data_IF_103936200722
#
_entry.id   IF_103936200722
#
_cell.length_a   1.000
_cell.length_b   1.000
_cell.length_c   1.000
_cell.angle_alpha   90.00
_cell.angle_beta   90.00
_cell.angle_gamma   90.00
#
_symmetry.space_group_name_H-M   'P 1'
#
loop_
_entity.id
_entity.type
_entity.pdbx_description
1 polymer ?
#
# COMPACT_ATOMS: atom_id res chain seq x y z
N UNK A 1 9.81 -1.22 19.96
CA UNK A 1 9.09 -2.06 20.75
C UNK A 1 9.02 -3.50 19.53
N UNK A 2 8.97 -4.09 20.44
CA UNK A 2 8.62 -5.49 19.63
C UNK A 2 8.17 -5.85 18.62
N UNK A 3 8.52 -6.40 17.24
CA UNK A 3 8.29 -6.00 15.91
C UNK A 3 6.29 -6.87 16.26
N UNK A 4 5.50 -6.06 15.39
CA UNK A 4 4.03 -6.17 15.54
C UNK A 4 3.64 -7.50 14.79
N UNK A 5 4.81 -8.10 13.87
CA UNK A 5 4.89 -9.13 12.60
C UNK A 5 5.71 -9.63 12.62
N UNK A 6 6.42 -10.62 13.85
CA UNK A 6 7.72 -11.46 13.58
C UNK A 6 7.92 -12.56 12.70
N UNK A 7 6.96 -12.69 11.83
CA UNK A 7 7.21 -13.00 10.44
C UNK A 7 6.62 -12.62 9.17
N UNK A 8 7.64 -12.00 8.45
CA UNK A 8 7.44 -11.36 7.62
C UNK A 8 8.16 -11.78 5.89
N UNK A 9 7.22 -11.76 4.96
CA UNK A 9 7.23 -12.14 3.47
C UNK A 9 7.39 -11.62 2.28
N UNK A 10 8.09 -12.06 1.50
CA UNK A 10 7.69 -11.23 0.14
C UNK A 10 7.41 -12.46 -0.46
N UNK A 11 5.97 -12.38 -0.85
CA UNK A 11 5.18 -13.27 -2.38
C UNK A 11 5.74 -12.81 -3.72
N UNK A 12 5.89 -13.49 -4.52
CA UNK A 12 5.61 -12.97 -5.69
C UNK A 12 6.04 -14.05 -6.58
N UNK A 13 5.49 -13.65 -7.90
CA UNK A 13 5.78 -14.51 -9.35
C UNK A 13 7.28 -14.76 -9.45
N UNK A 14 8.08 -14.18 -9.15
CA UNK A 14 9.82 -14.32 -9.49
C UNK A 14 10.45 -15.44 -8.88
N UNK A 15 10.79 -16.03 -9.75
CA UNK A 15 11.50 -17.47 -8.97
C UNK A 15 12.97 -16.87 -8.22
N UNK A 16 13.11 -16.92 -7.25
CA UNK A 16 14.02 -16.51 -6.21
C UNK A 16 15.49 -17.28 -6.53
N UNK A 17 15.44 -18.57 -7.41
CA UNK A 17 16.58 -18.66 -8.15
C UNK A 17 17.28 -17.76 -8.98
N UNK A 18 16.64 -16.99 -9.81
CA UNK A 18 16.73 -15.98 -10.71
C UNK A 18 17.10 -14.90 -10.46
N UNK A 19 17.59 -14.64 -9.45
CA UNK A 19 18.25 -13.28 -8.83
C UNK A 19 19.83 -13.64 -8.37
N UNK A 20 19.92 -12.47 -9.09
CA UNK A 20 21.52 -12.21 -8.66
C UNK A 20 22.22 -11.95 -7.70
N UNK A 21 23.33 -12.02 -7.92
CA UNK A 21 24.17 -12.27 -6.20
C UNK A 21 24.30 -10.47 -5.08
N UNK A 22 23.42 -9.91 -5.73
CA UNK A 22 22.84 -8.40 -5.17
C UNK A 22 21.32 -8.76 -4.78
N UNK A 23 20.71 -9.64 -5.66
CA UNK A 23 19.66 -10.08 -5.35
C UNK A 23 18.03 -9.52 -5.84
N UNK A 24 18.91 -8.83 -7.30
CA UNK A 24 17.99 -8.32 -8.34
C UNK A 24 17.40 -9.59 -9.17
N UNK A 25 16.66 -9.13 -9.64
CA UNK A 25 15.59 -10.32 -10.97
C UNK A 25 16.47 -9.89 -11.42
N UNK A 26 16.93 -11.18 -12.75
CA UNK A 26 18.02 -10.66 -13.50
C UNK A 26 17.08 -11.41 -14.93
N UNK A 27 15.71 -11.92 -14.99
CA UNK A 27 15.10 -12.49 -15.71
C UNK A 27 14.17 -11.31 -16.99
N UNK A 28 13.74 -11.05 -17.73
CA UNK A 28 13.23 -10.04 -18.62
C UNK A 28 11.79 -10.70 -18.43
N UNK A 29 11.21 -10.05 -17.56
CA UNK A 29 9.52 -10.32 -17.19
C UNK A 29 8.52 -9.25 -17.30
N UNK A 30 7.42 -9.12 -17.30
CA UNK A 30 6.80 -8.33 -16.98
C UNK A 30 6.21 -7.78 -15.89
N UNK A 31 6.02 -6.65 -16.21
CA UNK A 31 6.41 -5.93 -13.83
C UNK A 31 5.30 -5.03 -14.69
N UNK A 32 3.98 -5.01 -15.29
CA UNK A 32 3.02 -4.10 -15.07
C UNK A 32 1.69 -4.90 -16.19
N UNK A 33 0.06 -4.37 -15.89
CA UNK A 33 -0.58 -4.84 -16.58
C UNK A 33 -0.55 -3.94 -18.16
N UNK A 34 0.03 -3.25 -18.13
CA UNK A 34 0.29 -2.33 -19.48
C UNK A 34 0.99 -3.27 -20.36
N UNK A 35 2.31 -4.17 -20.07
CA UNK A 35 2.40 -5.13 -20.56
C UNK A 35 1.93 -6.20 -21.13
N UNK A 36 0.69 -6.47 -21.40
CA UNK A 36 -0.07 -7.60 -22.05
C UNK A 36 -0.03 -7.42 -23.47
N UNK A 37 0.57 -8.17 -24.39
CA UNK A 37 0.77 -7.75 -25.66
C UNK A 37 2.31 -8.20 -25.87
N UNK A 38 2.94 -7.85 -24.89
CA UNK A 38 4.11 -7.61 -25.18
C UNK A 38 5.02 -8.76 -24.83
N UNK A 39 6.08 -9.27 -25.20
CA UNK A 39 6.89 -10.61 -25.71
C UNK A 39 8.27 -10.54 -23.99
N UNK A 40 8.08 -11.40 -23.32
CA UNK A 40 9.38 -11.20 -22.12
C UNK A 40 10.19 -12.84 -22.38
N UNK A 41 11.29 -12.73 -22.56
CA UNK A 41 11.64 -14.29 -22.30
C UNK A 41 11.49 -15.19 -23.16
N UNK A 42 11.04 -14.52 -24.47
CA UNK A 42 10.24 -15.44 -25.57
C UNK A 42 9.53 -15.70 -25.65
N UNK A 43 8.31 -15.25 -24.75
CA UNK A 43 6.64 -15.48 -24.51
C UNK A 43 6.23 -14.49 -24.00
N UNK A 44 5.04 -14.46 -24.98
CA UNK A 44 3.97 -13.61 -25.07
C UNK A 44 3.47 -13.29 -24.03
N UNK A 45 2.92 -12.36 -23.33
CA UNK A 45 2.30 -11.85 -22.18
C UNK A 45 0.79 -11.79 -22.83
N UNK A 46 -0.27 -12.82 -22.35
CA UNK A 46 -1.49 -13.06 -23.15
C UNK A 46 -2.14 -12.64 -21.61
N UNK A 47 -3.67 -11.70 -21.61
CA UNK A 47 -4.71 -11.56 -21.39
C UNK A 47 -5.03 -12.89 -19.52
N UNK A 48 -5.27 -13.89 -20.55
CA UNK A 48 -5.67 -15.30 -19.78
C UNK A 48 -4.13 -15.74 -19.05
N UNK A 49 -3.02 -15.18 -19.46
CA UNK A 49 -1.65 -15.65 -18.41
C UNK A 49 -1.74 -14.60 -17.20
N UNK A 50 -2.01 -13.46 -17.52
CA UNK A 50 -1.87 -12.23 -16.89
C UNK A 50 -2.98 -12.67 -15.75
N UNK A 51 -4.54 -12.29 -15.63
CA UNK A 51 -5.31 -12.94 -15.04
C UNK A 51 -4.87 -14.22 -14.13
N UNK A 52 -4.34 -15.57 -14.62
CA UNK A 52 -4.33 -16.45 -13.68
C UNK A 52 -2.81 -16.30 -12.66
N UNK A 53 -2.33 -14.81 -12.80
CA UNK A 53 -1.05 -14.83 -11.81
C UNK A 53 -1.86 -13.89 -10.92
N UNK A 54 -2.28 -12.93 -11.41
CA UNK A 54 -3.51 -12.25 -10.60
C UNK A 54 -4.64 -12.93 -9.74
N UNK A 55 -4.78 -13.53 -10.57
CA UNK A 55 -5.86 -14.99 -9.41
C UNK A 55 -5.23 -15.21 -8.22
N UNK A 56 -3.99 -15.74 -8.83
CA UNK A 56 -2.92 -16.64 -7.84
C UNK A 56 -2.78 -15.44 -6.26
N UNK A 57 -2.49 -14.22 -6.92
CA UNK A 57 -2.04 -13.49 -5.45
C UNK A 57 -2.98 -12.95 -4.70
N UNK A 58 -4.16 -12.95 -5.58
CA UNK A 58 -5.72 -12.87 -5.04
C UNK A 58 -5.61 -14.20 -3.49
N UNK A 59 -6.07 -15.34 -4.66
CA UNK A 59 -5.53 -16.62 -3.35
C UNK A 59 -5.00 -16.77 -2.72
N UNK A 60 -3.69 -16.07 -2.81
CA UNK A 60 -2.78 -16.10 -1.85
C UNK A 60 -2.94 -15.24 0.08
N UNK A 61 -3.09 -13.94 -0.93
CA UNK A 61 -4.02 -13.00 -0.07
C UNK A 61 -4.92 -14.19 1.32
N UNK A 62 -6.59 -14.31 0.23
CA UNK A 62 -7.17 -14.51 0.90
C UNK A 62 -6.96 -16.02 2.11
N UNK A 63 -6.22 -16.95 1.78
CA UNK A 63 -5.72 -18.10 2.58
C UNK A 63 -4.74 -17.52 3.52
N UNK A 64 -4.06 -16.11 3.47
CA UNK A 64 -3.32 -15.57 4.52
C UNK A 64 -4.53 -15.20 5.43
N UNK A 65 -5.28 -14.22 4.70
CA UNK A 65 -6.27 -13.80 5.58
C UNK A 65 -7.25 -14.92 6.66
N UNK A 66 -7.16 -16.03 5.90
CA UNK A 66 -8.10 -17.23 6.88
C UNK A 66 -7.84 -17.87 7.80
N UNK A 67 -6.06 -17.87 7.77
CA UNK A 67 -5.10 -19.34 8.74
C UNK A 67 -4.68 -18.08 9.36
N UNK A 68 -5.00 -16.51 9.33
CA UNK A 68 -4.63 -15.49 10.45
C UNK A 68 -5.90 -15.11 10.81
N UNK A 69 -7.34 -15.76 10.77
CA UNK A 69 -8.18 -15.27 11.50
C UNK A 69 -8.66 -13.75 11.21
N UNK A 70 -8.31 -13.61 10.21
CA UNK A 70 -8.66 -11.65 9.94
C UNK A 70 -9.86 -11.93 9.52
N UNK A 71 -11.16 -10.79 10.24
CA UNK A 71 -12.08 -10.72 10.17
C UNK A 71 -12.62 -9.19 9.01
N UNK A 72 -11.68 -8.05 9.35
CA UNK A 72 -11.86 -6.70 8.77
C UNK A 72 -10.29 -6.55 8.45
N UNK A 73 -9.92 -5.54 7.09
CA UNK A 73 -9.06 -4.82 7.45
C UNK A 73 -9.28 -3.06 7.46
N UNK A 74 -7.88 -2.34 7.70
CA UNK A 74 -7.90 -1.26 7.17
C UNK A 74 -6.92 -1.10 6.37
N UNK A 75 -7.77 0.33 5.79
CA UNK A 75 -6.69 0.27 3.84
C UNK A 75 -6.00 2.05 4.84
N UNK A 76 -4.97 2.04 4.52
CA UNK A 76 -3.75 2.85 4.41
C UNK A 76 -3.18 3.25 3.15
N UNK A 77 -2.27 4.80 3.38
CA UNK A 77 -1.76 4.88 1.72
C UNK A 77 -2.94 5.03 0.42
N UNK A 78 -3.74 4.93 0.36
CA UNK A 78 -4.53 4.94 -0.62
C UNK A 78 -4.43 6.21 -1.76
N UNK A 79 -4.17 5.55 -2.98
CA UNK A 79 -4.05 6.72 -4.21
C UNK A 79 -5.02 6.30 -5.17
N UNK A 80 -5.68 7.22 -6.04
CA UNK A 80 -6.55 7.29 -7.10
C UNK A 80 -5.55 7.16 -7.90
N UNK A 81 -6.09 5.88 -9.21
CA UNK A 81 -5.55 7.19 -10.65
C UNK A 81 -6.60 6.50 -11.53
N UNK A 82 -6.96 7.28 -12.89
CA UNK A 82 -7.88 6.92 -13.48
C UNK A 82 -7.78 5.58 -14.29
N UNK A 83 -9.07 5.19 -14.56
CA UNK A 83 -9.38 3.94 -15.20
C UNK A 83 -9.98 3.74 -16.10
N UNK A 84 -9.07 3.16 -16.83
CA UNK A 84 -9.64 3.00 -18.41
C UNK A 84 -10.79 2.33 -18.06
N UNK A 85 -12.51 2.93 -18.57
CA UNK A 85 -13.47 1.92 -18.62
C UNK A 85 -13.57 0.95 -20.30
N UNK A 86 -12.90 1.28 -20.68
CA UNK A 86 -12.56 0.89 -22.28
C UNK A 86 -11.55 -0.57 -22.25
N UNK A 87 -10.49 -0.67 -21.17
CA UNK A 87 -9.70 -1.70 -20.58
C UNK A 87 -10.15 -2.98 -20.60
N UNK A 88 -9.73 -3.94 -21.07
CA UNK A 88 -10.35 -5.49 -20.90
C UNK A 88 -10.02 -6.16 -19.63
N UNK A 89 -9.58 -5.30 -18.79
CA UNK A 89 -9.41 -5.96 -17.07
C UNK A 89 -9.85 -5.05 -16.57
N UNK A 90 -10.79 -4.06 -16.53
CA UNK A 90 -12.03 -2.84 -16.37
C UNK A 90 -13.58 -4.18 -15.61
N UNK A 91 -13.65 -3.82 -14.78
CA UNK A 91 -15.03 -4.65 -13.95
C UNK A 91 -15.58 -3.54 -13.44
N UNK A 92 -17.22 -3.82 -13.14
CA UNK A 92 -17.98 -3.29 -12.91
C UNK A 92 -18.24 -2.52 -11.82
N UNK A 93 -18.16 -3.55 -10.92
CA UNK A 93 -17.67 -3.47 -8.98
C UNK A 93 -16.60 -2.32 -8.93
N UNK A 94 -15.82 -2.03 -9.64
CA UNK A 94 -14.79 -1.02 -9.37
C UNK A 94 -15.15 0.37 -8.57
N UNK A 95 -16.28 0.57 -9.91
CA UNK A 95 -16.69 2.19 -9.16
C UNK A 95 -17.70 1.73 -8.06
N UNK A 96 -18.15 0.66 -7.39
CA UNK A 96 -18.73 0.43 -6.64
C UNK A 96 -17.33 0.52 -5.15
N UNK A 97 -16.61 -0.02 -5.63
CA UNK A 97 -15.18 -0.14 -4.37
C UNK A 97 -14.90 1.43 -3.95
N UNK A 98 -15.19 1.89 -2.69
CA UNK A 98 -15.27 2.90 -2.28
C UNK A 98 -13.26 3.19 -1.71
N UNK A 99 -12.36 3.79 -2.32
CA UNK A 99 -10.98 3.42 -2.13
C UNK A 99 -11.29 4.94 -1.28
N UNK A 100 -10.85 4.57 -0.04
CA UNK A 100 -10.68 5.91 1.61
C UNK A 100 -9.71 5.57 2.10
N UNK A 101 -8.86 6.77 2.54
CA UNK A 101 -8.02 6.48 3.52
C UNK A 101 -8.68 5.98 4.86
N UNK A 102 -8.09 5.07 5.75
CA UNK A 102 -8.32 4.69 6.82
C UNK A 102 -9.84 3.85 6.94
N UNK A 103 -9.84 3.58 5.91
CA UNK A 103 -11.49 3.02 6.09
C UNK A 103 -11.02 1.21 6.54
N UNK A 104 -12.18 0.99 7.20
CA UNK A 104 -12.40 -0.56 7.23
C UNK A 104 -13.24 -1.52 6.27
N UNK A 105 -12.30 -2.21 5.78
CA UNK A 105 -12.86 -3.34 4.67
C UNK A 105 -13.17 -4.93 5.33
N UNK A 106 -14.18 -4.86 4.78
CA UNK A 106 -14.79 -6.48 4.64
C UNK A 106 -14.07 -7.50 4.02
N UNK A 107 -13.99 -8.72 4.05
CA UNK A 107 -12.96 -9.29 3.46
C UNK A 107 -13.43 -10.05 1.74
N UNK A 108 -15.03 -9.51 1.68
CA UNK A 108 -15.63 -9.90 0.53
C UNK A 108 -14.83 -8.96 -0.36
N UNK A 109 -14.48 -7.68 0.34
CA UNK A 109 -13.91 -6.91 -0.79
C UNK A 109 -12.47 -7.14 -1.27
N UNK A 110 -11.63 -7.74 -0.33
CA UNK A 110 -10.30 -7.78 -0.28
C UNK A 110 -10.05 -8.15 -1.97
N UNK A 111 -10.80 -9.09 -2.45
CA UNK A 111 -10.48 -9.59 -3.87
C UNK A 111 -10.18 -8.53 -4.66
N UNK A 112 -11.53 -7.31 -4.21
CA UNK A 112 -11.85 -6.51 -5.65
C UNK A 112 -10.46 -5.19 -5.52
N UNK A 113 -10.11 -4.78 -4.08
CA UNK A 113 -8.95 -4.23 -3.84
C UNK A 113 -8.36 -4.75 -4.63
N UNK A 114 -7.47 -6.08 -3.74
CA UNK A 114 -6.33 -6.73 -4.64
C UNK A 114 -6.20 -6.30 -5.92
N UNK A 115 -7.33 -6.95 -6.77
CA UNK A 115 -7.11 -6.72 -8.19
C UNK A 115 -7.07 -5.37 -8.68
N UNK A 116 -7.84 -4.50 -8.33
CA UNK A 116 -7.58 -2.49 -8.56
C UNK A 116 -5.81 -2.38 -8.02
N UNK A 117 -5.60 -2.70 -7.29
CA UNK A 117 -3.74 -2.67 -7.33
C UNK A 117 -3.12 -3.28 -8.40
N UNK A 118 -3.43 -4.45 -8.14
CA UNK A 118 -2.85 -5.48 -9.37
C UNK A 118 -2.50 -5.09 -10.96
N UNK A 119 -3.91 -4.25 -10.99
CA UNK A 119 -4.34 -3.62 -12.19
C UNK A 119 -3.82 -2.28 -12.18
N UNK A 120 -3.20 -1.44 -11.30
CA UNK A 120 -2.78 0.01 -11.67
C UNK A 120 -3.28 0.65 -11.52
N UNK A 121 -5.03 0.33 -10.70
CA UNK A 121 -6.30 1.16 -10.76
C UNK A 121 -6.80 1.83 -10.03
N UNK A 122 -5.81 1.46 -8.56
CA UNK A 122 -5.74 2.43 -7.48
C UNK A 122 -4.41 1.92 -6.66
N UNK A 123 -3.96 2.40 -5.27
CA UNK A 123 -3.33 1.59 -4.64
C UNK A 123 -3.42 1.91 -3.03
N UNK A 124 -3.04 0.94 -2.52
CA UNK A 124 -3.37 1.08 -0.91
C UNK A 124 -2.41 -0.20 -0.27
N UNK A 125 -2.27 0.21 1.16
CA UNK A 125 -1.96 -1.02 1.98
C UNK A 125 -3.08 -1.81 3.02
N UNK A 126 -3.21 -2.93 3.33
CA UNK A 126 -4.09 -3.59 3.97
C UNK A 126 -3.48 -4.13 5.16
N UNK A 127 -3.86 -3.45 6.59
CA UNK A 127 -3.60 -3.76 8.08
C UNK A 127 -4.67 -4.22 8.79
N UNK A 128 -4.88 -5.36 9.54
CA UNK A 128 -5.20 -6.08 10.52
C UNK A 128 -4.26 -5.86 11.57
N UNK A 129 -4.57 -4.79 12.78
CA UNK A 129 -3.96 -4.50 13.13
C UNK A 129 -3.61 -5.85 14.43
N UNK A 130 -2.24 -6.05 14.84
CA UNK A 130 -2.17 -7.22 15.85
C UNK A 130 -2.47 -8.78 14.91
N UNK A 131 -2.79 -8.55 13.55
CA UNK A 131 -2.61 -9.99 12.96
C UNK A 131 -1.53 -9.94 12.00
N UNK A 132 -2.38 -8.87 11.04
CA UNK A 132 -1.40 -9.41 9.40
C UNK A 132 -1.50 -8.27 8.76
N UNK A 133 -0.25 -7.72 8.01
CA UNK A 133 -0.78 -6.87 6.68
C UNK A 133 -0.53 -7.38 5.70
N UNK A 134 -0.72 -6.79 4.20
CA UNK A 134 -0.87 -6.87 3.45
C UNK A 134 0.11 -5.42 2.55
N UNK A 135 1.35 -5.55 1.87
CA UNK A 135 2.04 -4.66 1.55
C UNK A 135 2.18 -4.65 0.02
N UNK A 136 1.75 -3.40 -0.99
CA UNK A 136 1.86 -4.02 -1.94
C UNK A 136 3.45 -2.90 -2.82
N UNK A 137 4.30 -3.59 -3.93
CA UNK A 137 5.07 -3.17 -4.26
C UNK A 137 4.59 -2.74 -6.05
N UNK A 138 5.54 -2.18 -6.35
CA UNK A 138 4.88 -1.48 -8.01
C UNK A 138 4.76 -2.44 -8.82
N UNK A 139 5.93 -3.27 -8.60
CA UNK A 139 6.13 -4.79 -9.95
C UNK A 139 6.05 -5.84 -9.26
N UNK A 140 4.57 -6.36 -9.08
CA UNK A 140 4.62 -7.90 -8.24
C UNK A 140 5.20 -8.22 -7.15
N UNK A 141 5.92 -7.46 -6.48
CA UNK A 141 6.28 -8.03 -5.15
C UNK A 141 5.22 -7.64 -3.99
N UNK A 142 5.05 -8.28 -3.65
CA UNK A 142 3.60 -8.39 -2.17
C UNK A 142 4.49 -9.10 -1.04
N UNK A 143 3.78 -8.08 -0.20
CA UNK A 143 4.33 -8.28 1.34
C UNK A 143 3.48 -8.64 2.60
N UNK A 144 3.65 -9.52 3.04
CA UNK A 144 2.69 -9.87 3.95
C UNK A 144 3.79 -10.27 5.40
N UNK A 145 2.85 -9.76 6.28
CA UNK A 145 3.50 -9.60 8.08
C UNK A 145 2.52 -10.25 8.83
N UNK A 146 2.88 -10.95 9.49
CA UNK A 146 1.45 -11.70 10.49
C UNK A 146 2.22 -11.74 11.92
N UNK A 147 1.09 -12.08 12.39
CA UNK A 147 2.23 -12.37 14.18
C UNK A 147 2.36 -13.99 14.77
N UNK A 148 1.90 -14.93 13.73
CA UNK A 148 1.79 -16.12 13.42
C UNK A 148 2.64 -16.82 12.22
N UNK A 149 3.37 -18.12 12.44
CA UNK A 149 3.67 -18.85 11.14
C UNK A 149 2.13 -18.97 10.52
N UNK A 150 2.49 -19.17 9.43
CA UNK A 150 1.39 -19.52 8.33
C UNK A 150 1.74 -20.51 7.06
N UNK A 151 1.85 -22.02 7.49
CA UNK A 151 2.52 -22.75 6.79
C UNK A 151 1.21 -23.30 5.31
N UNK A 152 0.37 -23.03 5.97
CA UNK A 152 -1.04 -23.37 4.95
C UNK A 152 -0.86 -22.62 3.52
N UNK A 153 -0.92 -21.42 3.48
CA UNK A 153 -0.92 -20.27 3.26
C UNK A 153 0.48 -19.89 2.50
N UNK A 154 1.65 -20.56 2.85
CA UNK A 154 3.09 -20.25 2.45
C UNK A 154 2.59 -21.98 1.22
N UNK A 155 1.71 -22.56 1.39
CA UNK A 155 1.74 -23.98 0.73
C UNK A 155 1.24 -23.72 -0.34
N UNK A 156 -0.37 -22.73 -0.45
CA UNK A 156 -1.00 -22.54 -1.02
C UNK A 156 -0.61 -21.60 -2.29
N UNK A 157 0.05 -20.39 -1.72
CA UNK A 157 1.07 -19.92 -2.26
C UNK A 157 1.83 -20.43 -3.84
N UNK A 158 2.57 -21.28 -3.01
CA UNK A 158 3.56 -22.12 -4.37
C UNK A 158 2.24 -23.56 -4.52
N UNK A 159 1.18 -23.99 -4.57
CA UNK A 159 0.21 -24.74 -5.40
C UNK A 159 -0.22 -23.80 -6.26
N UNK A 160 -0.22 -22.43 -6.30
CA UNK A 160 -0.73 -20.95 -7.11
C UNK A 160 0.82 -20.80 -7.95
N UNK A 161 1.62 -21.31 -8.16
CA UNK A 161 3.00 -20.63 -8.62
C UNK A 161 3.57 -19.23 -8.40
N UNK A 162 3.34 -19.15 -6.82
CA UNK A 162 3.94 -18.16 -6.03
C UNK A 162 5.22 -18.58 -5.23
N UNK A 163 6.18 -17.75 -5.36
CA UNK A 163 7.04 -17.81 -4.41
C UNK A 163 6.91 -17.00 -2.74
N UNK A 164 7.03 -17.56 -1.85
CA UNK A 164 7.21 -17.27 -0.72
C UNK A 164 8.90 -17.10 0.01
N UNK A 165 9.20 -16.11 0.59
CA UNK A 165 10.50 -15.95 1.16
C UNK A 165 10.43 -15.13 2.26
N UNK A 166 11.46 -15.09 3.28
CA UNK A 166 11.41 -14.50 4.36
C UNK A 166 12.18 -13.14 4.16
N UNK A 167 11.77 -12.27 4.31
CA UNK A 167 12.13 -10.64 3.69
C UNK A 167 11.04 -9.73 4.52
N UNK A 168 11.85 -8.78 5.40
CA UNK A 168 10.82 -7.79 5.85
C UNK A 168 10.54 -6.56 4.83
N UNK A 169 9.04 -6.21 4.70
CA UNK A 169 8.68 -5.53 4.12
C UNK A 169 8.97 -3.86 3.97
N UNK A 170 9.46 -3.41 3.23
CA UNK A 170 10.40 -1.86 2.77
C UNK A 170 9.35 -1.02 3.10
N UNK A 171 8.02 -1.29 3.43
CA UNK A 171 6.52 -0.61 3.47
C UNK A 171 6.50 -0.62 4.87
N UNK A 172 7.39 -1.42 5.60
CA UNK A 172 6.90 -1.27 7.07
C UNK A 172 7.58 -0.41 7.90
N UNK A 173 7.08 0.77 8.13
CA UNK A 173 8.02 1.76 8.78
C UNK A 173 7.69 1.90 10.54
N UNK A 174 8.70 2.02 11.60
CA UNK A 174 8.34 1.96 13.03
C UNK A 174 8.11 3.56 13.28
N UNK A 175 7.32 3.73 14.25
CA UNK A 175 6.58 5.16 14.76
C UNK A 175 7.99 5.44 14.94
N UNK A 176 8.97 5.95 15.23
CA UNK A 176 10.61 5.99 15.36
C UNK A 176 10.99 6.36 14.39
N UNK A 177 10.90 5.40 13.21
CA UNK A 177 11.61 6.07 11.97
C UNK A 177 10.26 7.20 11.30
N UNK A 178 9.23 7.31 11.60
CA UNK A 178 8.30 8.46 10.75
C UNK A 178 8.71 10.10 11.16
N UNK A 179 9.27 10.38 10.41
CA UNK A 179 9.43 11.66 9.93
C UNK A 179 8.41 12.45 9.32
N UNK A 180 8.00 13.38 9.97
CA UNK A 180 6.66 13.89 9.71
C UNK A 180 6.90 15.52 9.23
N UNK A 181 6.41 15.88 8.25
CA UNK A 181 6.56 17.25 7.75
C UNK A 181 5.43 17.92 7.31
N UNK A 182 5.33 19.14 7.83
CA UNK A 182 3.90 19.87 6.91
C UNK A 182 4.38 20.62 5.93
N UNK A 183 4.41 20.30 4.35
CA UNK A 183 4.79 20.80 3.06
C UNK A 183 3.78 21.78 2.66
N UNK A 184 3.93 22.86 1.82
CA UNK A 184 3.09 23.81 1.16
C UNK A 184 3.39 23.87 -0.14
N UNK A 185 2.06 24.10 -0.86
CA UNK A 185 2.25 24.80 -2.42
C UNK A 185 1.58 25.76 -2.38
N UNK A 186 1.71 26.81 -3.74
CA UNK A 186 0.98 27.91 -3.96
C UNK A 186 -0.12 27.03 -3.95
N UNK A 187 -1.28 28.00 -3.74
CA UNK A 187 -2.74 27.93 -4.87
C UNK A 187 -2.62 27.59 -6.24
N UNK A 188 -3.66 26.95 -6.30
CA UNK A 188 -3.48 26.35 -8.51
C UNK A 188 -2.20 25.91 -8.80
N UNK A 189 -0.91 25.63 -8.17
CA UNK A 189 0.03 25.06 -8.52
C UNK A 189 0.32 24.09 -7.76
N UNK A 190 0.94 22.91 -8.52
CA UNK A 190 1.10 21.45 -7.91
C UNK A 190 2.50 20.92 -7.65
N UNK A 191 3.20 22.42 -7.45
CA UNK A 191 4.48 22.60 -7.08
C UNK A 191 4.54 22.88 -5.20
N UNK A 192 4.88 22.04 -4.69
CA UNK A 192 5.75 22.74 -3.08
C UNK A 192 6.74 23.58 -3.23
N UNK A 193 6.46 24.65 -2.75
CA UNK A 193 7.59 25.71 -2.35
C UNK A 193 7.97 25.96 -1.18
N UNK A 194 7.61 24.98 -0.01
CA UNK A 194 8.38 25.06 1.17
C UNK A 194 7.73 23.55 2.24
N UNK A 195 8.73 23.41 3.25
CA UNK A 195 8.40 22.07 3.88
C UNK A 195 9.29 22.67 5.02
N UNK A 196 8.32 22.06 6.45
CA UNK A 196 8.46 22.37 7.65
C UNK A 196 8.73 20.94 8.31
N UNK A 197 9.69 19.98 9.10
CA UNK A 197 9.73 18.59 10.10
C UNK A 197 8.74 19.14 11.40
N UNK A 198 7.88 18.74 11.67
CA UNK A 198 7.07 18.96 12.89
C UNK A 198 7.42 17.71 14.02
N UNK A 199 7.82 17.94 14.92
CA UNK A 199 8.76 17.50 16.06
C UNK A 199 7.82 17.65 17.57
N UNK A 200 7.56 16.34 18.28
CA UNK A 200 7.32 16.58 19.62
C UNK A 200 5.42 16.30 19.86
N UNK A 201 4.88 16.52 18.34
CA UNK A 201 3.59 15.68 18.32
C UNK A 201 3.40 14.17 18.46
N UNK A 202 2.37 13.97 19.71
CA UNK A 202 1.78 12.37 19.41
C UNK A 202 1.13 11.67 18.58
N UNK A 203 1.13 10.92 18.20
CA UNK A 203 0.63 9.92 16.90
C UNK A 203 -0.92 10.63 17.33
N UNK A 204 -1.32 10.34 18.04
CA UNK A 204 -2.80 10.34 19.11
C UNK A 204 -3.91 11.73 18.86
N UNK A 205 -2.25 12.91 18.91
CA UNK A 205 -2.89 14.09 18.79
C UNK A 205 -3.43 14.54 17.07
N UNK A 206 -1.99 13.76 16.16
CA UNK A 206 -2.14 14.09 14.42
C UNK A 206 -3.24 13.13 14.25
N UNK A 207 -3.95 12.01 14.80
CA UNK A 207 -5.11 11.25 14.51
C UNK A 207 -6.12 11.68 14.50
N UNK A 208 -6.42 12.63 16.08
CA UNK A 208 -7.41 13.64 16.27
C UNK A 208 -7.65 15.02 15.61
N UNK A 209 -6.38 15.46 15.44
CA UNK A 209 -6.55 16.16 14.55
C UNK A 209 -6.31 16.21 12.71
N UNK A 210 -6.28 15.02 12.71
CA UNK A 210 -6.51 14.74 11.20
C UNK A 210 -8.23 13.86 10.82
N UNK A 211 -8.69 13.67 11.71
CA UNK A 211 -9.95 12.48 12.05
C UNK A 211 -9.65 11.22 11.44
N UNK A 212 -8.76 10.69 11.76
CA UNK A 212 -8.24 9.27 11.97
C UNK A 212 -8.53 8.45 12.71
N UNK A 213 -8.22 6.85 12.58
CA UNK A 213 -8.67 5.95 13.74
C UNK A 213 -7.38 5.87 14.46
N UNK A 214 -7.75 5.42 15.90
CA UNK A 214 -6.17 5.51 16.09
C UNK A 214 -5.20 3.72 16.08
N UNK A 215 -6.09 3.58 14.65
CA UNK A 215 -4.71 2.11 14.19
C UNK A 215 -4.00 3.01 13.12
N UNK A 216 -4.37 3.68 12.95
CA UNK A 216 -3.69 4.68 11.16
C UNK A 216 -2.48 5.20 12.12
N UNK A 217 -1.38 4.64 11.00
CA UNK A 217 0.23 5.21 11.41
C UNK A 217 0.38 6.35 11.07
N UNK A 218 -0.31 7.25 10.36
CA UNK A 218 0.01 8.96 9.85
C UNK A 218 1.05 9.20 9.02
N UNK A 219 1.06 7.72 8.25
CA UNK A 219 2.32 7.79 6.93
C UNK A 219 1.02 8.33 5.87
N UNK A 220 1.93 8.64 4.47
CA UNK A 220 1.29 8.97 3.42
C UNK A 220 0.98 10.65 3.85
N UNK A 221 0.13 11.27 2.77
CA UNK A 221 0.02 12.90 2.81
C UNK A 221 -1.22 13.20 3.07
N UNK A 222 -1.79 14.54 4.21
CA UNK A 222 -3.09 14.49 4.59
C UNK A 222 -2.73 16.15 4.33
N UNK A 223 -4.22 16.58 3.21
CA UNK A 223 -4.47 18.17 3.71
C UNK A 223 -4.60 18.59 4.88
N UNK A 224 -4.20 19.54 4.84
CA UNK A 224 -4.63 20.19 6.20
C UNK A 224 -5.18 21.45 5.70
N UNK A 225 -7.08 21.78 6.49
CA UNK A 225 -6.91 23.19 6.22
C UNK A 225 -7.88 23.80 7.25
N UNK A 226 -7.85 25.11 7.18
CA UNK A 226 -8.31 26.21 7.90
C UNK A 226 -8.61 25.83 9.35
N UNK A 227 -9.73 24.89 9.51
CA UNK A 227 -9.62 24.31 10.79
C UNK A 227 -8.48 23.75 11.54
N UNK A 228 -7.67 23.59 11.24
CA UNK A 228 -6.83 22.65 11.84
C UNK A 228 -5.42 23.88 11.95
N UNK A 229 -5.40 25.12 11.44
CA UNK A 229 -4.62 25.85 11.63
C UNK A 229 -3.89 26.10 12.83
N UNK A 230 -4.61 26.20 13.83
CA UNK A 230 -4.40 26.57 15.18
C UNK A 230 -3.66 25.21 15.97
N UNK A 231 -3.87 24.45 15.41
CA UNK A 231 -3.22 23.17 15.60
C UNK A 231 -1.88 22.55 15.41
N UNK A 232 -1.25 23.02 13.88
CA UNK A 232 -0.36 23.16 13.24
C UNK A 232 0.39 23.80 13.60
N UNK A 233 -0.14 25.36 13.61
CA UNK A 233 0.63 26.52 13.96
C UNK A 233 1.62 26.64 14.85
N UNK A 234 1.01 26.14 15.79
CA UNK A 234 1.78 25.66 17.44
C UNK A 234 3.39 24.87 16.88
N UNK A 235 3.39 24.24 15.80
CA UNK A 235 4.49 23.21 15.73
C UNK A 235 5.78 23.79 14.42
N UNK A 236 4.98 24.99 14.11
CA UNK A 236 5.80 25.49 12.72
C UNK A 236 6.34 26.70 13.20
N UNK A 237 7.43 27.50 12.29
CA UNK A 237 8.16 28.43 12.50
C UNK A 237 7.01 29.40 11.36
N UNK A 238 7.30 28.58 9.99
CA UNK A 238 6.29 29.21 8.88
C UNK A 238 5.27 29.34 9.84
N UNK A 239 4.43 30.87 9.03
CA UNK A 239 3.09 31.65 9.49
C UNK A 239 2.72 30.80 8.21
N UNK A 240 1.48 30.07 8.39
CA UNK A 240 0.40 29.22 7.88
C UNK A 240 -0.75 30.40 7.33
N UNK A 241 -1.08 30.63 6.20
CA UNK A 241 -1.84 31.50 5.08
C UNK A 241 -2.16 30.96 3.98
N UNK A 242 -3.66 30.41 4.87
CA UNK A 242 -4.33 29.47 3.44
C UNK A 242 -4.77 30.46 3.14
N UNK A 243 -5.17 31.85 2.73
CA UNK A 243 -5.56 32.52 1.02
C UNK A 243 -4.42 32.03 0.14
N UNK A 244 -3.26 31.84 0.69
CA UNK A 244 -1.87 32.12 -0.46
C UNK A 244 -1.30 30.56 -0.88
N UNK A 245 -1.38 29.68 0.47
CA UNK A 245 -1.12 28.31 0.21
C UNK A 245 -1.79 26.86 0.36
N UNK A 246 -1.91 25.79 -0.22
CA UNK A 246 -2.32 24.68 -0.20
C UNK A 246 -1.14 23.85 1.41
N UNK A 247 -2.32 23.25 1.89
CA UNK A 247 -1.06 22.94 3.50
C UNK A 247 -1.27 21.09 2.98
N UNK A 248 -0.08 20.47 3.29
CA UNK A 248 -0.29 19.16 3.74
C UNK A 248 0.81 18.48 4.78
N UNK A 249 0.28 17.47 5.89
CA UNK A 249 0.75 16.65 6.46
C UNK A 249 1.45 15.56 5.51
N UNK A 250 3.01 15.18 5.44
CA UNK A 250 3.48 14.37 5.09
C UNK A 250 3.87 13.47 5.99
N UNK A 251 3.67 12.11 5.83
CA UNK A 251 4.77 10.83 6.95
C UNK A 251 5.28 9.91 6.13
N UNK A 252 6.45 9.94 6.62
CA UNK A 252 7.20 8.66 5.79
C UNK A 252 8.91 8.82 6.04
N UNK A 253 9.94 7.70 5.65
CA UNK A 253 10.93 7.53 5.64
C UNK A 253 12.16 7.89 4.81
#
# INVERSE_FOLDING_TARGET
>A
MPNQWPYQLRVTKYNPANRDANGYYAVDEWISPSDIGGTFNGELLTLEHYLNVEQAYIDTIMSFLEECQVETMRMFMVEHREMDSASSLYEQKFNEMAMQEDKVVQLDDVPTIGRMVLRDFAYCQLVATNRTFIHFGWDYYMYIGTVKETPYAIASAKENGLFAECYPSPYQIGEEDIIRTVEWGLKEEETIVGDEEVKGILREELQRALKLSNEHPVTGSFSINASQKEFFQRYLKHEMDFEKYDYYLWGGN
#
